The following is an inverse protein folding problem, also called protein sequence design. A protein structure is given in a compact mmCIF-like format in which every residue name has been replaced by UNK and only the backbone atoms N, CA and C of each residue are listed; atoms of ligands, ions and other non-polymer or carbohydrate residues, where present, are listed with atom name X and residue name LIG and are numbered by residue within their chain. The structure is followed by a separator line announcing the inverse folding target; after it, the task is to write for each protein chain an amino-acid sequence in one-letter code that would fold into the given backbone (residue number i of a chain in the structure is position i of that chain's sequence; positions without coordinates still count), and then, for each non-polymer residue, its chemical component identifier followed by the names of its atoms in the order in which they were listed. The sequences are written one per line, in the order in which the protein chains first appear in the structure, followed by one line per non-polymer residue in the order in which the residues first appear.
data_IF_920706825619
#
_entry.id   IF_920706825619
#
_cell.length_a   1.000
_cell.length_b   1.000
_cell.length_c   1.000
_cell.angle_alpha   90.00
_cell.angle_beta   90.00
_cell.angle_gamma   90.00
#
_symmetry.space_group_name_H-M   'P 1'
#
loop_
_entity.id
_entity.type
_entity.pdbx_description
1 polymer ?
#
# COMPACT_ATOMS: atom_id res chain seq x y z
N UNK A 1 25.14 28.50 11.67
CA UNK A 1 24.20 27.88 11.24
C UNK A 1 24.14 27.12 11.38
N UNK A 2 23.90 26.58 11.98
CA UNK A 2 23.70 25.56 12.20
C UNK A 2 23.42 24.29 11.49
N UNK A 3 23.36 23.70 11.03
CA UNK A 3 23.13 22.84 10.65
C UNK A 3 22.83 22.03 10.78
N UNK A 4 22.60 21.94 10.39
CA UNK A 4 21.97 21.07 9.94
C UNK A 4 21.70 19.87 10.27
N UNK A 5 21.95 19.65 10.39
CA UNK A 5 21.59 18.50 10.56
C UNK A 5 21.88 18.06 9.87
N UNK A 6 22.16 17.12 9.76
CA UNK A 6 22.59 16.84 9.37
C UNK A 6 21.59 15.53 9.74
N UNK A 7 21.24 15.39 9.04
CA UNK A 7 20.90 14.67 8.51
C UNK A 7 20.60 13.85 8.94
N UNK A 8 20.31 13.09 8.97
CA UNK A 8 20.00 12.34 9.74
C UNK A 8 20.14 11.18 8.54
N UNK A 9 20.90 10.70 8.85
CA UNK A 9 20.82 9.55 8.18
C UNK A 9 19.64 9.15 8.03
N UNK A 10 18.74 9.56 8.36
CA UNK A 10 17.25 9.30 7.86
C UNK A 10 17.21 9.21 6.58
N UNK A 11 16.61 8.89 5.38
CA UNK A 11 16.23 8.48 4.70
C UNK A 11 15.60 9.68 3.94
N UNK A 12 14.34 10.35 5.44
CA UNK A 12 13.96 11.41 4.78
C UNK A 12 14.60 12.55 4.02
N UNK A 13 14.30 13.30 3.64
CA UNK A 13 14.84 14.39 2.67
C UNK A 13 13.46 15.04 3.11
N UNK A 14 14.02 16.74 3.41
CA UNK A 14 13.48 18.10 3.34
C UNK A 14 12.60 18.11 2.19
N UNK A 15 11.14 18.22 1.94
CA UNK A 15 10.55 18.84 0.93
C UNK A 15 11.16 20.35 0.70
N UNK A 16 10.77 20.19 -0.59
CA UNK A 16 11.40 21.20 -1.75
C UNK A 16 10.63 22.12 -2.18
N UNK A 17 9.96 23.17 -1.80
CA UNK A 17 9.19 24.23 -2.65
C UNK A 17 9.87 24.76 -3.96
N UNK A 18 9.13 24.37 -4.66
CA UNK A 18 9.72 25.25 -6.30
C UNK A 18 9.68 26.84 -6.33
N UNK A 19 10.57 27.21 -7.14
CA UNK A 19 10.55 29.00 -7.07
C UNK A 19 9.08 28.99 -7.96
N UNK A 20 8.85 28.36 -8.25
CA UNK A 20 7.41 28.90 -9.05
C UNK A 20 6.40 27.99 -8.74
N UNK A 21 4.76 28.80 -8.83
CA UNK A 21 4.20 27.91 -8.11
C UNK A 21 3.81 27.05 -6.81
N UNK A 22 3.14 26.05 -6.69
CA UNK A 22 3.17 25.91 -5.35
C UNK A 22 3.34 24.10 -4.99
N UNK A 23 4.72 23.75 -6.09
CA UNK A 23 5.01 22.22 -5.71
C UNK A 23 5.70 22.28 -5.08
N UNK A 24 5.50 21.13 -4.38
CA UNK A 24 6.30 20.41 -2.79
C UNK A 24 6.86 18.94 -3.66
N UNK A 25 8.19 18.98 -2.92
CA UNK A 25 8.85 17.26 -3.63
C UNK A 25 10.22 17.07 -2.80
N UNK A 26 9.98 15.93 -2.63
CA UNK A 26 11.89 15.21 -2.61
C UNK A 26 12.81 15.72 -3.42
N UNK A 27 13.51 16.23 -3.61
CA UNK A 27 14.66 16.12 -4.27
C UNK A 27 15.14 15.25 -4.75
N UNK A 28 15.60 14.24 -5.62
CA UNK A 28 16.49 12.64 -5.77
C UNK A 28 17.47 12.65 -6.84
N UNK A 29 18.23 12.09 -7.00
CA UNK A 29 18.98 11.78 -7.76
C UNK A 29 20.60 12.45 -7.72
N UNK A 30 21.23 12.73 -8.96
CA UNK A 30 22.62 13.03 -8.65
C UNK A 30 23.17 14.14 -9.94
N UNK A 31 23.03 14.86 -9.57
CA UNK A 31 24.16 16.50 -10.77
C UNK A 31 23.03 16.29 -11.65
N UNK A 32 22.90 16.56 -13.16
CA UNK A 32 22.11 16.91 -14.10
C UNK A 32 20.66 15.76 -13.50
N UNK A 33 20.95 14.40 -13.27
CA UNK A 33 19.50 13.68 -13.81
C UNK A 33 18.79 13.99 -12.01
N UNK A 34 18.66 15.18 -11.03
CA UNK A 34 18.21 15.49 -10.02
C UNK A 34 16.97 15.44 -10.60
N UNK A 35 15.84 15.19 -9.87
CA UNK A 35 14.36 15.63 -10.05
C UNK A 35 13.86 15.59 -8.88
N UNK A 36 12.77 16.31 -8.62
CA UNK A 36 11.72 17.10 -7.67
C UNK A 36 10.26 15.63 -7.77
N UNK A 37 10.39 15.07 -7.03
CA UNK A 37 9.40 14.41 -6.87
C UNK A 37 7.91 14.38 -5.58
N UNK A 38 6.85 14.56 -5.71
CA UNK A 38 6.03 14.60 -4.77
C UNK A 38 5.54 12.61 -3.81
N UNK A 39 5.90 12.98 -3.06
CA UNK A 39 6.10 11.64 -1.94
C UNK A 39 4.52 11.27 -2.16
N UNK A 40 3.61 12.30 -2.48
CA UNK A 40 2.13 12.13 -2.25
C UNK A 40 1.41 11.25 -4.00
N UNK A 41 2.40 11.68 -4.86
CA UNK A 41 2.25 10.88 -6.49
C UNK A 41 2.82 9.89 -6.29
N UNK A 42 3.64 9.26 -5.53
CA UNK A 42 4.46 7.83 -5.40
C UNK A 42 3.60 7.24 -4.84
N UNK A 43 2.62 7.62 -3.63
CA UNK A 43 1.48 7.28 -2.55
C UNK A 43 0.32 6.81 -3.63
N UNK A 44 0.22 7.71 -4.53
CA UNK A 44 -0.78 7.30 -5.40
C UNK A 44 -0.80 6.28 -6.05
N UNK A 45 0.32 6.33 -6.48
CA UNK A 45 1.00 5.31 -7.93
C UNK A 45 0.94 3.86 -7.45
N UNK A 46 1.36 3.80 -5.99
CA UNK A 46 1.11 2.73 -5.15
C UNK A 46 -0.14 2.06 -4.98
N UNK A 47 -1.14 3.47 -4.75
CA UNK A 47 -2.67 2.86 -4.22
C UNK A 47 -3.23 2.03 -5.40
N UNK A 48 -3.01 2.55 -6.77
CA UNK A 48 -3.99 2.13 -7.50
C UNK A 48 -3.15 0.57 -8.61
N UNK A 49 -2.11 0.42 -7.81
CA UNK A 49 -1.76 -1.26 -8.07
C UNK A 49 -0.30 -1.08 -9.09
N UNK A 50 0.41 -0.15 -9.59
CA UNK A 50 1.56 0.16 -10.00
C UNK A 50 2.39 -0.90 -9.14
N UNK A 51 3.19 -1.14 -9.61
CA UNK A 51 4.72 -2.08 -9.54
C UNK A 51 5.63 -1.09 -9.04
N UNK A 52 6.41 -1.33 -8.49
CA UNK A 52 7.56 -0.53 -8.14
C UNK A 52 8.12 -0.29 -9.03
N UNK A 53 8.38 -1.58 -10.01
CA UNK A 53 9.49 -1.12 -11.43
C UNK A 53 8.50 -0.17 -11.97
N UNK A 54 7.09 -0.26 -12.62
CA UNK A 54 6.42 0.03 -13.32
C UNK A 54 6.73 1.87 -12.47
N UNK A 55 6.43 2.29 -11.30
CA UNK A 55 6.35 3.74 -11.01
C UNK A 55 7.77 4.03 -11.25
N UNK A 56 8.77 3.29 -10.62
CA UNK A 56 10.07 4.06 -11.54
C UNK A 56 10.53 4.31 -12.31
N UNK A 57 10.19 3.53 -13.25
CA UNK A 57 9.92 4.20 -15.08
C UNK A 57 8.79 4.94 -14.79
N UNK A 58 7.64 5.29 -14.45
CA UNK A 58 6.95 5.94 -14.76
C UNK A 58 7.97 7.80 -14.44
N UNK A 59 8.27 7.34 -13.23
CA UNK A 59 8.92 8.68 -12.77
C UNK A 59 10.45 9.15 -13.15
N UNK A 60 10.80 8.08 -14.05
CA UNK A 60 11.85 8.37 -14.66
C UNK A 60 13.24 7.95 -13.80
N UNK A 61 13.41 7.25 -12.99
CA UNK A 61 14.38 7.02 -11.48
C UNK A 61 14.49 5.26 -11.47
N UNK A 62 15.73 5.36 -10.77
CA UNK A 62 16.00 3.94 -10.48
C UNK A 62 15.18 3.50 -9.65
N UNK A 63 14.93 1.96 -9.41
CA UNK A 63 14.32 1.16 -8.58
C UNK A 63 14.78 1.22 -7.23
N UNK A 64 16.00 1.33 -7.25
CA UNK A 64 17.28 1.73 -5.66
C UNK A 64 16.37 2.89 -5.36
N UNK A 65 16.55 4.28 -6.08
CA UNK A 65 16.12 5.48 -5.97
C UNK A 65 14.40 5.28 -5.05
N UNK A 66 13.82 4.95 -5.67
CA UNK A 66 12.18 4.47 -5.31
C UNK A 66 12.63 4.25 -3.74
N UNK A 67 12.71 3.17 -4.02
CA UNK A 67 12.91 2.28 -2.64
C UNK A 67 13.62 2.89 -1.34
N UNK A 68 14.73 3.59 -2.22
CA UNK A 68 15.62 4.38 -0.81
C UNK A 68 14.73 5.40 -0.27
N UNK A 69 13.99 6.33 -1.12
CA UNK A 69 13.60 7.43 -0.87
C UNK A 69 11.84 7.44 -0.38
N UNK A 70 11.56 6.69 -1.46
CA UNK A 70 9.50 6.50 -0.75
C UNK A 70 9.44 5.03 -0.36
N UNK A 71 10.06 4.59 0.30
CA UNK A 71 9.89 3.34 0.99
C UNK A 71 8.07 3.18 1.74
N UNK A 72 8.23 4.52 3.01
CA UNK A 72 7.01 4.42 3.48
C UNK A 72 5.77 4.70 2.95
N UNK A 73 6.22 5.83 1.50
CA UNK A 73 4.85 5.69 0.68
C UNK A 73 4.38 4.79 -0.14
N UNK A 74 4.92 3.85 -0.30
CA UNK A 74 5.24 3.04 -1.20
C UNK A 74 4.32 1.98 -0.35
N UNK A 75 4.88 1.94 0.92
CA UNK A 75 3.82 0.68 2.13
C UNK A 75 2.21 1.14 2.02
N UNK A 76 2.71 2.73 2.16
CA UNK A 76 0.66 3.12 2.72
C UNK A 76 0.14 2.94 1.12
N UNK A 77 0.62 3.41 0.28
CA UNK A 77 -0.12 3.23 -1.20
C UNK A 77 -0.60 1.88 -1.18
N UNK A 78 -0.02 0.81 -0.35
CA UNK A 78 -0.21 -0.37 -1.12
C UNK A 78 -1.33 -0.91 0.22
N UNK A 79 -1.06 -0.04 1.41
CA UNK A 79 -1.87 -0.48 2.25
C UNK A 79 -3.54 0.12 1.94
N UNK A 80 -3.28 1.06 1.42
CA UNK A 80 -4.31 1.79 0.87
C UNK A 80 -5.59 0.88 -0.10
N UNK A 81 -4.57 0.39 -1.00
CA UNK A 81 -5.28 -0.64 -2.02
C UNK A 81 -5.94 -1.82 -1.32
N UNK A 82 -4.75 -2.20 -0.59
CA UNK A 82 -5.56 -3.50 0.22
C UNK A 82 -6.91 -3.14 0.75
N UNK A 83 -6.83 -2.07 1.26
CA UNK A 83 -7.90 -1.59 2.08
C UNK A 83 -8.77 -1.39 0.87
N UNK A 84 -8.90 -0.71 0.11
CA UNK A 84 -10.37 -0.98 -1.12
C UNK A 84 -10.50 -2.38 -1.55
N UNK A 85 -9.38 -2.99 -1.78
CA UNK A 85 -10.17 -4.54 -2.44
C UNK A 85 -11.05 -5.34 -1.06
N UNK A 86 -10.23 -5.03 0.01
CA UNK A 86 -10.83 -5.37 1.30
C UNK A 86 -12.37 -4.63 1.29
N UNK A 87 -12.86 -3.65 1.23
CA UNK A 87 -14.08 -2.82 0.70
C UNK A 87 -14.63 -3.37 -0.05
N UNK A 88 -14.38 -3.74 -1.10
CA UNK A 88 -14.81 -4.17 -2.74
C UNK A 88 -15.33 -5.34 -2.71
N UNK A 89 -14.63 -6.61 -2.08
CA UNK A 89 -15.02 -7.66 -2.06
C UNK A 89 -16.25 -7.84 -0.42
N UNK A 90 -15.97 -6.98 0.50
CA UNK A 90 -17.04 -7.20 1.48
C UNK A 90 -18.40 -6.50 0.75
N UNK A 91 -17.90 -5.28 0.13
CA UNK A 91 -19.42 -4.54 -0.57
C UNK A 91 -20.30 -5.76 -1.31
N UNK A 92 -19.32 -6.51 -2.24
CA UNK A 92 -19.98 -7.62 -3.21
C UNK A 92 -20.36 -8.29 -2.78
N UNK A 93 -20.18 -9.38 -1.53
CA UNK A 93 -20.61 -10.24 -0.55
C UNK A 93 -21.69 -9.82 0.01
N UNK A 94 -22.10 -8.28 0.76
CA UNK A 94 -23.21 -8.19 1.01
C UNK A 94 -24.13 -8.17 0.68
N UNK A 95 -24.01 -7.59 -0.95
CA UNK A 95 -25.08 -7.50 -1.89
C UNK A 95 -25.30 -8.83 -2.13
N UNK A 96 -25.34 -10.10 -1.92
CA UNK A 96 -25.70 -11.32 -1.86
C UNK A 96 -24.66 -12.61 -2.92
N UNK A 97 -23.46 -11.75 -2.96
CA UNK A 97 -23.03 -12.86 -3.81
C UNK A 97 -21.72 -13.98 -3.86
N UNK A 98 -22.99 -15.27 -3.70
CA UNK A 98 -22.55 -16.42 -3.37
C UNK A 98 -21.01 -16.86 -3.40
N UNK A 99 -20.25 -16.34 -4.34
CA UNK A 99 -18.93 -16.87 -4.37
C UNK A 99 -18.16 -15.93 -3.67
N UNK A 100 -18.28 -14.64 -3.54
CA UNK A 100 -17.59 -13.91 -2.56
C UNK A 100 -17.56 -14.40 -1.29
N UNK A 101 -18.94 -14.66 -0.49
CA UNK A 101 -19.39 -15.06 0.64
C UNK A 101 -18.76 -16.06 1.02
N UNK A 102 -18.32 -17.20 -0.10
CA UNK A 102 -17.90 -18.25 0.50
C UNK A 102 -16.41 -18.27 0.91
N UNK A 103 -15.95 -17.12 -0.28
CA UNK A 103 -14.78 -16.90 -0.26
C UNK A 103 -14.05 -16.46 0.82
N UNK A 104 -14.84 -15.20 1.26
CA UNK A 104 -14.77 -14.65 2.76
C UNK A 104 -14.74 -15.43 3.80
N UNK A 105 -15.50 -16.38 3.64
CA UNK A 105 -16.08 -16.85 5.06
C UNK A 105 -15.05 -17.92 5.12
N UNK A 106 -14.64 -18.27 4.42
CA UNK A 106 -13.20 -19.02 4.22
C UNK A 106 -11.50 -18.25 4.69
N UNK A 107 -11.53 -17.24 4.28
CA UNK A 107 -10.02 -16.58 4.34
C UNK A 107 -10.59 -15.67 5.66
N UNK A 108 -11.34 -15.05 5.92
CA UNK A 108 -11.63 -13.81 7.18
C UNK A 108 -12.66 -15.12 8.59
N UNK A 109 -13.43 -15.80 7.92
CA UNK A 109 -14.04 -16.67 9.17
C UNK A 109 -13.90 -17.60 9.26
N UNK A 110 -12.18 -18.01 8.77
CA UNK A 110 -11.78 -19.26 9.06
C UNK A 110 -12.91 -20.97 8.93
N UNK A 111 -13.95 -20.37 8.22
CA UNK A 111 -15.02 -21.60 7.72
C UNK A 111 -14.01 -22.71 6.64
N UNK A 112 -14.17 -24.33 6.56
CA UNK A 112 -13.66 -24.95 5.97
C UNK A 112 -14.67 -25.94 5.64
N UNK A 113 -14.91 -26.15 4.32
CA UNK A 113 -15.44 -27.58 3.76
C UNK A 113 -15.15 -29.17 4.29
N UNK A 114 -13.31 -28.85 4.97
CA UNK A 114 -12.90 -30.42 5.02
C UNK A 114 -13.29 -30.92 6.22
N UNK A 115 -13.60 -31.56 7.27
CA UNK A 115 -14.04 -32.09 8.38
C UNK A 115 -12.86 -32.33 8.96
N UNK A 116 -11.43 -32.25 8.59
CA UNK A 116 -10.46 -32.86 9.27
C UNK A 116 -9.65 -31.30 9.65
N UNK A 117 -10.25 -30.59 9.07
CA UNK A 117 -9.27 -29.11 9.43
C UNK A 117 -10.13 -29.03 10.83
N UNK A 118 -8.75 -28.01 11.88
CA UNK A 118 -9.41 -27.88 13.35
C UNK A 118 -10.51 -26.21 13.18
N UNK A 119 -10.41 -25.90 12.29
CA UNK A 119 -12.09 -25.19 12.26
C UNK A 119 -12.87 -25.80 11.72
N UNK A 120 -12.98 -26.88 11.08
CA UNK A 120 -14.54 -27.81 10.84
C UNK A 120 -15.01 -28.26 12.34
N UNK A 121 -13.77 -28.68 12.79
CA UNK A 121 -14.96 -29.22 14.75
C UNK A 121 -15.26 -28.04 15.60
N UNK A 122 -15.19 -26.72 15.03
CA UNK A 122 -15.69 -26.08 15.93
C UNK A 122 -17.11 -25.96 15.63
N UNK A 123 -17.86 -25.89 16.94
CA UNK A 123 -19.21 -26.32 16.99
C UNK A 123 -19.99 -24.99 16.04
N UNK A 124 -21.24 -24.91 14.97
CA UNK A 124 -21.91 -23.93 14.67
C UNK A 124 -22.76 -23.29 15.78
N UNK A 125 -23.23 -21.98 15.65
CA UNK A 125 -23.59 -21.23 16.88
C UNK A 125 -25.07 -22.01 17.18
N UNK A 126 -25.94 -22.91 16.13
CA UNK A 126 -26.91 -23.63 16.48
C UNK A 126 -26.93 -24.72 17.07
N UNK A 127 -25.74 -25.21 16.84
CA UNK A 127 -25.43 -27.12 17.44
C UNK A 127 -25.52 -27.33 19.12
N UNK A 128 -25.89 -26.12 19.67
CA UNK A 128 -26.21 -26.15 21.31
C UNK A 128 -27.38 -26.60 21.22
N UNK A 129 -28.37 -26.25 20.48
CA UNK A 129 -29.90 -26.36 20.58
C UNK A 129 -30.22 -27.91 20.28
N UNK A 130 -29.55 -28.83 19.71
CA UNK A 130 -29.65 -29.90 19.05
C UNK A 130 -29.55 -30.66 20.38
#
# INVERSE_FOLDING_TARGET
MEQPEKLPTSRSKKLKKLTEGTFEGIEVGRGDSKKIINPKEVEKLASIGMKNSEIAEWLDIDDSTLNYNFKQNLTKGRLQLNQSLRQAQIRLAMSGNATMLIWLGKNILGQSENPTDSNANTPLPWDDDL
#
